data_IF_305200051299
#
_entry.id   IF_305200051299
#
_cell.length_a   1.000
_cell.length_b   1.000
_cell.length_c   1.000
_cell.angle_alpha   90.00
_cell.angle_beta   90.00
_cell.angle_gamma   90.00
#
_symmetry.space_group_name_H-M   'P 1'
#
loop_
_entity.id
_entity.type
_entity.pdbx_description
1 polymer ?
#
# COMPACT_ATOMS: atom_id res chain seq x y z
N UNK A 1 -0.01 -22.59 10.54
CA UNK A 1 0.20 -21.02 10.69
C UNK A 1 1.46 -20.57 10.74
N UNK A 2 2.35 -19.86 10.16
CA UNK A 2 3.76 -19.62 10.70
C UNK A 2 3.10 -17.57 10.95
N UNK A 3 3.13 -17.89 11.43
CA UNK A 3 3.21 -16.28 13.01
C UNK A 3 4.06 -15.39 11.42
N UNK A 4 3.28 -14.55 10.67
CA UNK A 4 4.04 -13.41 10.27
C UNK A 4 5.19 -12.52 11.69
N UNK A 5 6.26 -12.54 11.30
CA UNK A 5 7.02 -12.22 12.75
C UNK A 5 6.77 -9.97 12.45
N UNK A 6 6.62 -9.82 13.24
CA UNK A 6 6.16 -8.15 12.85
C UNK A 6 7.35 -7.95 12.51
N UNK A 7 6.96 -6.71 11.71
CA UNK A 7 8.60 -6.08 11.24
C UNK A 7 9.19 -5.24 12.63
N UNK A 8 10.35 -5.53 12.35
CA UNK A 8 11.17 -4.20 13.57
C UNK A 8 10.90 -2.74 13.40
N UNK A 9 10.16 -1.84 14.17
CA UNK A 9 9.93 -0.66 14.25
C UNK A 9 11.70 0.01 14.08
N UNK A 10 12.08 -0.99 14.84
CA UNK A 10 13.79 0.35 15.06
C UNK A 10 14.51 -0.17 13.78
N UNK A 11 14.89 -1.40 13.06
CA UNK A 11 15.36 -2.05 12.05
C UNK A 11 14.82 -0.58 11.02
N UNK A 12 13.85 -0.78 10.91
CA UNK A 12 12.96 0.15 10.05
C UNK A 12 13.28 1.80 9.98
N UNK A 13 13.18 2.56 11.28
CA UNK A 13 13.66 3.64 11.66
C UNK A 13 15.12 3.82 11.67
N UNK A 14 15.78 2.93 11.90
CA UNK A 14 17.65 2.92 11.14
C UNK A 14 17.94 2.98 10.06
N UNK A 15 17.15 2.20 9.02
CA UNK A 15 16.98 2.32 7.42
C UNK A 15 16.82 3.67 7.03
N UNK A 16 15.24 4.13 7.36
CA UNK A 16 14.91 5.48 7.50
C UNK A 16 16.01 6.44 7.31
N UNK A 17 16.66 6.12 8.98
CA UNK A 17 17.76 7.53 9.17
C UNK A 17 18.90 7.41 7.93
N UNK A 18 19.29 6.19 7.90
CA UNK A 18 20.65 6.35 6.70
C UNK A 18 20.35 6.39 5.83
N UNK A 19 19.24 6.35 5.09
CA UNK A 19 18.43 6.82 3.92
C UNK A 19 18.62 8.26 3.40
N UNK A 20 18.22 9.00 5.23
CA UNK A 20 18.41 10.37 5.09
C UNK A 20 19.20 11.37 4.80
N UNK A 21 20.04 10.64 5.68
CA UNK A 21 21.76 10.61 5.38
C UNK A 21 22.39 10.68 3.98
N UNK A 22 22.30 9.65 3.06
CA UNK A 22 22.13 9.47 1.75
C UNK A 22 21.59 10.79 0.66
N UNK A 23 20.34 10.76 1.22
CA UNK A 23 19.73 12.28 0.28
C UNK A 23 20.78 13.45 0.90
N UNK A 24 21.06 13.54 2.11
CA UNK A 24 21.71 14.67 2.16
C UNK A 24 22.98 14.79 1.86
N UNK A 25 23.61 13.68 1.66
CA UNK A 25 24.93 13.97 0.84
C UNK A 25 24.58 14.16 -0.24
N UNK A 26 23.62 13.83 -1.07
CA UNK A 26 23.02 13.78 -2.79
C UNK A 26 22.39 15.17 -3.08
N UNK A 27 22.46 16.04 -1.47
CA UNK A 27 21.22 17.19 -2.12
C UNK A 27 22.44 18.42 -2.07
N UNK A 28 22.58 18.95 -3.44
CA UNK A 28 23.86 19.95 -3.65
C UNK A 28 22.96 21.06 -3.58
N UNK A 29 21.33 21.77 -3.14
CA UNK A 29 20.68 22.69 -3.51
C UNK A 29 19.35 22.18 -2.66
N UNK A 30 19.07 22.75 -0.85
CA UNK A 30 17.64 22.20 -0.59
C UNK A 30 16.55 23.21 -1.19
N UNK A 31 15.93 23.19 -2.23
CA UNK A 31 15.06 24.15 -2.71
C UNK A 31 13.37 24.44 -1.67
N UNK A 32 13.41 23.12 -1.03
CA UNK A 32 12.27 23.40 -0.60
C UNK A 32 12.50 23.99 1.25
N UNK A 33 11.59 24.16 1.91
CA UNK A 33 10.76 24.95 3.23
C UNK A 33 11.64 23.77 4.33
N UNK A 34 11.85 22.39 4.04
CA UNK A 34 12.66 21.62 4.80
C UNK A 34 14.07 20.69 4.55
N UNK A 35 14.75 20.26 5.46
CA UNK A 35 16.65 19.79 4.69
C UNK A 35 15.82 18.10 5.11
N UNK A 36 16.76 17.08 4.28
CA UNK A 36 16.83 16.04 4.89
C UNK A 36 17.33 15.76 6.47
N UNK A 37 18.32 16.76 6.83
CA UNK A 37 18.52 16.71 8.05
C UNK A 37 17.18 17.18 9.07
N UNK A 38 16.74 18.05 8.47
CA UNK A 38 15.19 18.12 9.27
C UNK A 38 14.67 17.02 9.50
N UNK A 39 14.27 16.54 8.15
CA UNK A 39 13.24 15.03 8.22
C UNK A 39 14.32 13.80 9.23
N UNK A 40 15.29 13.86 9.38
CA UNK A 40 15.70 12.71 9.71
C UNK A 40 15.99 13.20 11.46
N UNK A 41 15.56 13.96 11.97
CA UNK A 41 15.25 15.26 13.42
C UNK A 41 13.86 14.78 13.42
N UNK A 42 13.20 14.95 12.77
CA UNK A 42 11.73 14.63 12.79
C UNK A 42 11.44 13.04 12.84
N UNK A 43 11.80 12.46 11.77
CA UNK A 43 12.13 10.71 12.08
C UNK A 43 12.39 10.25 13.55
N UNK A 44 13.15 11.07 14.17
CA UNK A 44 14.00 9.85 15.55
C UNK A 44 12.66 10.83 16.54
N UNK A 45 12.39 11.95 16.88
CA UNK A 45 11.03 12.24 17.38
C UNK A 45 9.94 11.95 17.27
N UNK A 46 9.79 11.14 16.06
CA UNK A 46 8.49 10.08 15.80
C UNK A 46 8.69 8.78 16.53
N UNK A 47 10.03 8.31 16.22
CA UNK A 47 10.28 7.22 17.27
C UNK A 47 10.07 7.10 18.32
N UNK A 48 11.03 8.28 19.39
CA UNK A 48 10.01 8.58 20.75
C UNK A 48 8.98 8.51 21.06
N UNK A 49 8.21 9.43 20.26
CA UNK A 49 6.44 9.78 20.37
C UNK A 49 6.14 8.79 19.86
N UNK A 50 6.10 7.56 19.29
CA UNK A 50 5.63 5.97 19.21
C UNK A 50 5.73 5.30 20.08
N UNK A 51 7.06 4.90 20.76
CA UNK A 51 7.49 4.02 21.28
C UNK A 51 6.69 4.63 22.86
N UNK A 52 6.61 5.73 23.33
CA UNK A 52 5.76 6.75 24.64
C UNK A 52 4.02 5.84 24.47
N UNK A 53 3.46 5.99 22.69
CA UNK A 53 2.11 5.99 22.73
C UNK A 53 1.84 4.36 23.00
N UNK A 54 2.77 3.59 22.52
CA UNK A 54 2.68 2.16 22.63
C UNK A 54 2.88 1.81 24.27
N UNK A 55 3.76 1.90 24.78
CA UNK A 55 3.82 2.16 26.47
C UNK A 55 2.89 2.71 27.38
N UNK A 56 2.31 3.66 26.60
CA UNK A 56 1.00 4.14 27.25
C UNK A 56 -0.51 3.72 26.95
N UNK A 57 -0.57 2.87 26.15
CA UNK A 57 -1.40 2.06 25.22
C UNK A 57 -2.66 3.09 24.93
N UNK A 58 -2.09 3.98 24.28
CA UNK A 58 -2.95 4.83 23.39
C UNK A 58 -3.31 4.78 21.46
N UNK A 59 -3.98 4.09 21.16
CA UNK A 59 -4.02 4.03 19.59
C UNK A 59 -4.30 4.83 19.17
N UNK A 60 -5.33 5.94 19.70
CA UNK A 60 -5.49 7.65 18.68
C UNK A 60 -4.48 8.01 18.27
N UNK A 61 -3.34 8.07 19.47
CA UNK A 61 -1.81 9.13 18.95
C UNK A 61 -0.92 7.90 18.06
N UNK A 62 -1.33 6.60 18.53
CA UNK A 62 -0.34 6.05 16.69
C UNK A 62 -0.91 6.02 15.86
N UNK A 63 -2.25 5.91 15.61
CA UNK A 63 -3.05 6.60 14.34
C UNK A 63 -1.92 7.95 14.21
N UNK A 64 -2.23 9.12 14.24
CA UNK A 64 -1.50 10.67 14.12
C UNK A 64 -0.35 10.36 13.89
N UNK A 65 0.65 9.52 15.04
CA UNK A 65 2.02 9.56 14.53
C UNK A 65 2.04 8.09 13.21
N UNK A 66 1.62 7.43 13.09
CA UNK A 66 1.49 6.69 11.75
C UNK A 66 1.20 7.75 10.57
N UNK A 67 0.26 8.20 10.40
CA UNK A 67 0.25 9.26 9.73
C UNK A 67 1.26 10.25 9.27
N UNK A 68 1.60 10.86 9.87
CA UNK A 68 3.11 11.60 10.50
C UNK A 68 4.13 10.96 9.53
N UNK A 69 4.66 10.01 10.20
CA UNK A 69 5.60 8.76 9.40
C UNK A 69 5.44 8.94 8.09
N UNK A 70 4.17 8.55 7.75
CA UNK A 70 4.05 8.48 5.99
C UNK A 70 4.25 9.18 5.18
N UNK A 71 3.92 10.50 5.85
CA UNK A 71 4.32 11.79 4.77
C UNK A 71 5.49 12.08 5.17
N UNK A 72 6.22 11.87 6.17
CA UNK A 72 7.72 11.87 6.48
C UNK A 72 8.25 10.95 5.53
N UNK A 73 8.33 9.85 5.40
CA UNK A 73 8.60 9.00 4.49
C UNK A 73 8.21 9.64 2.94
N UNK A 74 7.45 9.75 2.45
CA UNK A 74 6.76 10.51 1.39
C UNK A 74 7.92 11.57 1.15
N UNK A 75 7.84 12.87 2.15
CA UNK A 75 9.01 13.64 2.01
C UNK A 75 10.31 13.77 1.39
N UNK A 76 10.83 12.45 1.89
CA UNK A 76 12.05 12.18 1.97
C UNK A 76 12.95 11.42 0.60
N UNK A 77 10.96 10.96 0.40
CA UNK A 77 11.44 10.14 -0.97
C UNK A 77 11.12 11.06 -2.10
N UNK A 78 10.63 11.96 -2.19
CA UNK A 78 10.44 13.26 -2.99
C UNK A 78 11.91 14.00 -2.95
N UNK A 79 12.11 14.72 -1.89
CA UNK A 79 13.55 15.01 -1.79
C UNK A 79 14.95 14.33 -2.61
N UNK A 80 14.87 13.17 -2.63
CA UNK A 80 15.63 11.84 -3.30
C UNK A 80 15.65 12.09 -4.55
N UNK A 81 14.37 12.30 -4.99
CA UNK A 81 13.63 12.03 -6.32
C UNK A 81 14.06 13.75 -7.27
N UNK A 82 13.91 14.46 -6.54
CA UNK A 82 14.29 15.91 -6.86
C UNK A 82 15.95 15.70 -7.04
N UNK A 83 16.82 15.44 -6.05
CA UNK A 83 18.60 15.22 -6.17
C UNK A 83 18.83 14.44 -7.65
N UNK A 84 17.61 13.64 -7.70
CA UNK A 84 18.18 13.00 -8.88
C UNK A 84 18.68 11.45 -8.63
N UNK A 85 18.52 11.25 -7.59
CA UNK A 85 18.54 9.66 -7.00
C UNK A 85 17.14 8.73 -6.70
N UNK A 86 17.01 8.45 -8.17
CA UNK A 86 15.83 7.40 -8.34
C UNK A 86 15.83 6.37 -7.28
N UNK A 87 17.26 6.24 -7.18
CA UNK A 87 17.26 4.22 -6.31
C UNK A 87 16.29 4.28 -5.21
N UNK A 88 17.47 5.55 -4.29
CA UNK A 88 17.36 5.54 -2.73
C UNK A 88 15.83 6.29 -2.68
N UNK A 89 15.12 7.14 -3.56
CA UNK A 89 13.89 7.49 -3.71
C UNK A 89 12.78 6.22 -3.53
N UNK A 90 12.70 5.37 -4.49
CA UNK A 90 12.45 4.30 -4.23
C UNK A 90 12.45 2.91 -2.85
N UNK A 91 13.91 2.92 -2.76
CA UNK A 91 14.04 2.38 -1.44
C UNK A 91 13.20 3.38 -0.07
N UNK A 92 13.49 4.24 -0.05
CA UNK A 92 12.65 5.47 0.84
C UNK A 92 10.79 4.65 0.65
N UNK A 93 10.43 4.85 -0.33
CA UNK A 93 9.10 4.40 -0.05
C UNK A 93 8.80 3.21 -0.32
N UNK A 94 9.47 2.48 -0.79
CA UNK A 94 9.24 1.11 -0.26
C UNK A 94 9.65 1.07 1.52
N UNK A 95 10.40 1.63 2.26
CA UNK A 95 10.17 1.51 3.86
C UNK A 95 8.43 1.83 4.22
N UNK A 96 7.80 2.54 3.29
CA UNK A 96 6.55 2.89 3.58
C UNK A 96 6.04 1.38 4.12
N UNK A 97 5.74 0.24 3.30
CA UNK A 97 5.27 -1.08 3.87
C UNK A 97 5.63 -1.72 5.11
N UNK A 98 6.68 -1.72 5.63
CA UNK A 98 6.79 -2.78 7.03
C UNK A 98 6.66 -1.50 8.26
N UNK A 99 6.67 -0.61 7.49
CA UNK A 99 6.42 1.09 8.60
C UNK A 99 4.62 0.90 8.78
N UNK A 100 4.23 0.56 7.83
CA UNK A 100 2.38 0.66 8.10
C UNK A 100 2.03 -0.24 8.51
N UNK A 101 2.70 -1.80 7.88
CA UNK A 101 2.28 -2.95 8.68
C UNK A 101 2.50 -2.77 10.03
N UNK A 102 3.49 -2.86 10.77
CA UNK A 102 4.18 -2.50 12.06
C UNK A 102 2.94 -1.71 12.81
N UNK A 103 2.55 -0.37 12.55
CA UNK A 103 1.70 0.29 12.82
C UNK A 103 0.75 -0.51 12.74
N UNK A 104 -0.37 -0.55 12.24
CA UNK A 104 -1.36 -1.71 12.04
C UNK A 104 -1.70 -2.90 12.89
N UNK A 105 -0.85 -3.69 12.75
CA UNK A 105 -0.62 -4.58 13.92
C UNK A 105 -0.58 -3.94 15.59
N UNK A 106 0.04 -2.58 15.86
CA UNK A 106 0.01 -1.88 17.12
C UNK A 106 -0.98 -1.58 16.86
N UNK A 107 -2.58 -1.26 16.08
CA UNK A 107 -3.54 -1.24 16.06
C UNK A 107 -3.87 0.56 15.56
N UNK A 108 -3.26 1.25 15.07
CA UNK A 108 -2.91 2.28 14.52
C UNK A 108 -4.54 1.72 13.24
N UNK A 109 -4.88 2.78 12.90
CA UNK A 109 -5.85 3.34 11.74
C UNK A 109 -4.96 4.14 10.84
N UNK A 110 -5.37 4.03 9.59
CA UNK A 110 -4.50 4.75 8.26
C UNK A 110 -4.95 6.02 7.49
N UNK A 111 -4.88 6.96 7.18
CA UNK A 111 -5.24 7.85 6.78
C UNK A 111 -4.72 8.71 5.03
N UNK A 112 -3.04 8.49 5.74
CA UNK A 112 -2.02 8.55 4.33
C UNK A 112 -1.88 7.61 3.61
N UNK A 113 -2.31 7.03 2.77
CA UNK A 113 -2.69 5.70 1.75
C UNK A 113 -1.46 6.27 0.66
N UNK A 114 -1.54 7.25 0.37
CA UNK A 114 -0.55 7.14 -1.02
C UNK A 114 1.02 6.35 -1.56
N UNK A 115 1.75 6.83 0.04
CA UNK A 115 3.05 6.43 0.38
C UNK A 115 3.36 5.07 -0.11
N UNK A 116 1.71 4.29 0.77
CA UNK A 116 2.29 3.17 0.88
C UNK A 116 1.28 2.29 -0.47
N UNK A 117 0.79 2.88 -1.11
CA UNK A 117 0.21 2.49 -2.20
C UNK A 117 0.84 2.51 -3.63
N UNK A 118 1.60 3.43 -3.31
CA UNK A 118 2.82 3.10 -4.83
C UNK A 118 3.90 2.35 -4.40
N UNK A 119 4.68 2.35 -2.87
CA UNK A 119 5.46 1.19 -2.48
C UNK A 119 4.75 -0.26 -3.05
N UNK A 120 3.64 -0.31 -2.52
CA UNK A 120 2.90 -2.13 -2.89
C UNK A 120 2.84 -2.28 -4.36
N UNK A 121 2.65 -1.26 -5.30
CA UNK A 121 2.58 -1.35 -6.66
C UNK A 121 3.84 -1.73 -7.28
N UNK A 122 4.75 -0.86 -6.80
CA UNK A 122 6.34 -0.94 -6.96
C UNK A 122 7.05 -2.61 -7.03
N UNK A 123 5.92 -3.15 -5.86
CA UNK A 123 6.81 -4.19 -5.17
C UNK A 123 5.47 -5.26 -5.94
N UNK A 124 4.79 -5.23 -5.92
CA UNK A 124 3.56 -6.42 -7.04
C UNK A 124 4.63 -6.62 -8.43
N UNK A 125 4.79 -5.35 -9.05
CA UNK A 125 5.62 -5.64 -10.28
C UNK A 125 6.89 -6.68 -10.37
N UNK A 126 7.63 -6.21 -9.10
CA UNK A 126 8.60 -6.85 -9.16
C UNK A 126 8.78 -8.24 -8.77
N UNK A 127 7.63 -8.78 -7.88
CA UNK A 127 7.34 -10.31 -8.00
C UNK A 127 6.84 -11.22 -8.27
N UNK A 128 7.02 -12.43 -8.71
CA UNK A 128 6.59 -13.27 -9.58
C UNK A 128 5.82 -14.62 -8.61
N UNK A 129 6.71 -14.91 -7.52
CA UNK A 129 6.37 -16.32 -7.21
C UNK A 129 4.51 -15.69 -6.53
N UNK A 130 3.78 -17.17 -6.55
CA UNK A 130 2.69 -17.23 -6.44
C UNK A 130 2.93 -17.30 -4.72
N UNK A 131 3.90 -17.71 -3.77
CA UNK A 131 3.34 -18.10 -2.21
C UNK A 131 3.71 -16.24 -2.02
N UNK A 132 5.14 -15.34 -2.41
CA UNK A 132 5.22 -14.15 -2.14
C UNK A 132 3.86 -13.22 -2.77
N UNK A 133 3.18 -13.64 -3.72
CA UNK A 133 2.22 -12.71 -4.37
C UNK A 133 1.06 -12.90 -3.21
N UNK A 134 0.48 -14.45 -2.54
CA UNK A 134 0.03 -14.45 -1.39
C UNK A 134 0.09 -13.98 0.01
N UNK A 135 1.51 -13.84 0.00
CA UNK A 135 2.04 -13.20 1.20
C UNK A 135 1.45 -11.47 1.30
N UNK A 136 1.64 -11.24 0.16
CA UNK A 136 1.71 -9.30 -0.22
C UNK A 136 -0.19 -9.19 -0.59
N UNK A 137 -0.59 -9.88 -0.65
CA UNK A 137 -2.38 -9.90 -0.34
C UNK A 137 -2.86 -10.18 0.69
N UNK A 138 -1.89 -10.79 1.93
CA UNK A 138 -2.54 -10.50 3.24
C UNK A 138 -2.11 -9.22 3.77
N UNK A 139 -1.05 -9.07 3.40
CA UNK A 139 -0.47 -7.97 4.27
C UNK A 139 -1.02 -6.11 3.30
N UNK A 140 -1.66 -6.60 2.33
CA UNK A 140 -2.51 -5.96 1.11
C UNK A 140 -4.05 -5.31 2.02
N UNK A 141 -4.14 -6.73 2.74
CA UNK A 141 -5.90 -7.25 3.43
C UNK A 141 -5.47 -6.38 5.08
N UNK A 142 -4.31 -6.89 5.65
CA UNK A 142 -4.33 -5.97 7.32
C UNK A 142 -4.54 -4.25 6.72
N UNK A 143 -3.59 -3.82 5.65
CA UNK A 143 -3.82 -2.18 5.36
C UNK A 143 -5.08 -2.04 4.78
N UNK A 144 -5.90 -2.80 4.21
CA UNK A 144 -7.03 -2.27 3.58
C UNK A 144 -8.16 -2.29 4.77
N UNK A 145 -8.18 -3.35 5.90
CA UNK A 145 -8.99 -3.41 7.12
C UNK A 145 -8.94 -2.29 7.79
N UNK A 146 -7.37 -1.60 8.19
CA UNK A 146 -7.01 -0.72 8.75
C UNK A 146 -7.52 0.62 8.25
N UNK A 147 -7.77 0.67 6.79
CA UNK A 147 -7.73 2.77 6.56
C UNK A 147 -9.45 3.33 7.33
N UNK A 148 -9.42 4.37 7.10
CA UNK A 148 -10.13 5.07 8.48
C UNK A 148 -11.36 5.44 7.01
N UNK A 149 -12.68 5.65 6.98
CA UNK A 149 -13.54 5.89 5.89
C UNK A 149 -13.35 7.05 5.47
N UNK A 150 -12.88 8.21 6.11
CA UNK A 150 -12.35 9.58 5.38
C UNK A 150 -11.83 9.72 4.43
N UNK A 151 -10.44 8.29 4.37
CA UNK A 151 -9.63 8.32 3.65
C UNK A 151 -10.46 7.13 2.27
N UNK A 152 -11.67 7.04 2.10
CA UNK A 152 -11.80 6.38 1.06
C UNK A 152 -12.72 7.31 0.41
N UNK A 153 -12.80 8.30 0.82
CA UNK A 153 -14.41 9.09 0.47
C UNK A 153 -13.73 9.74 -0.94
N UNK A 154 -14.63 9.71 -1.64
CA UNK A 154 -14.69 10.35 -3.35
C UNK A 154 -13.44 8.94 -4.35
N UNK A 155 -13.28 8.13 -3.47
CA UNK A 155 -12.12 6.91 -4.88
C UNK A 155 -13.04 6.75 -5.81
N UNK A 156 -14.41 6.80 -6.49
CA UNK A 156 -14.53 6.58 -7.53
C UNK A 156 -14.56 7.74 -8.41
N UNK A 157 -14.15 9.01 -8.02
CA UNK A 157 -14.73 9.94 -8.76
C UNK A 157 -13.34 10.07 -9.60
N UNK A 158 -12.05 9.49 -8.32
CA UNK A 158 -10.96 10.16 -8.98
C UNK A 158 -9.96 8.71 -9.01
N UNK A 159 -9.62 8.85 -10.39
CA UNK A 159 -8.91 7.10 -11.44
C UNK A 159 -7.51 6.80 -10.49
N UNK A 160 -6.67 8.00 -9.67
CA UNK A 160 -5.61 8.13 -9.02
C UNK A 160 -5.50 7.85 -7.57
N UNK A 161 -7.15 7.92 -7.09
CA UNK A 161 -7.21 7.93 -5.68
C UNK A 161 -6.81 6.87 -5.13
N UNK A 162 -5.73 6.90 -4.16
CA UNK A 162 -4.80 5.95 -3.50
C UNK A 162 -5.74 4.78 -2.85
N UNK A 163 -6.80 5.07 -2.13
CA UNK A 163 -7.86 3.95 -1.94
C UNK A 163 -8.23 2.81 -2.93
N UNK A 164 -8.85 3.73 -4.19
CA UNK A 164 -9.07 2.73 -5.46
C UNK A 164 -8.17 2.29 -5.83
N UNK A 165 -7.02 2.57 -5.82
CA UNK A 165 -5.53 1.79 -6.43
C UNK A 165 -5.20 0.52 -5.87
N UNK A 166 -5.09 0.76 -4.38
CA UNK A 166 -5.26 -0.28 -3.05
C UNK A 166 -6.04 -1.38 -3.48
N UNK A 167 -7.12 -0.90 -3.85
CA UNK A 167 -8.44 -2.41 -3.88
C UNK A 167 -8.19 -3.10 -5.12
N UNK A 168 -7.68 -2.07 -6.77
CA UNK A 168 -7.58 -2.94 -7.92
C UNK A 168 -6.10 -3.56 -7.77
N UNK A 169 -4.93 -3.05 -7.16
CA UNK A 169 -4.19 -3.72 -7.23
C UNK A 169 -4.10 -4.73 -6.35
N UNK A 170 -4.75 -4.76 -5.17
CA UNK A 170 -4.71 -6.35 -4.53
C UNK A 170 -5.87 -6.97 -5.23
N UNK A 171 -6.37 -6.48 -6.44
CA UNK A 171 -7.55 -7.93 -6.91
C UNK A 171 -6.21 -8.67 -8.40
N UNK A 172 -5.44 -7.61 -8.45
CA UNK A 172 -4.72 -7.91 -9.66
C UNK A 172 -3.30 -9.09 -8.66
N UNK A 173 -2.99 -8.64 -7.64
CA UNK A 173 -2.29 -9.82 -6.58
C UNK A 173 -2.96 -10.83 -6.31
N UNK A 174 -4.06 -10.96 -6.07
CA UNK A 174 -4.92 -12.05 -6.12
C UNK A 174 -5.38 -13.16 -7.10
N UNK A 175 -5.25 -12.41 -8.52
CA UNK A 175 -5.57 -12.85 -9.70
C UNK A 175 -4.03 -13.58 -9.93
N UNK A 176 -3.14 -12.95 -9.49
CA UNK A 176 -1.70 -13.56 -10.04
C UNK A 176 -1.66 -14.64 -9.33
N UNK A 177 -1.86 -14.62 -7.54
CA UNK A 177 -0.83 -15.35 -7.20
C UNK A 177 -2.39 -17.02 -7.45
N UNK A 178 -2.97 -17.09 -8.42
CA UNK A 178 -3.63 -17.81 -8.80
C UNK A 178 -4.91 -18.59 -7.81
N UNK A 179 -4.47 -18.17 -6.40
CA UNK A 179 -5.76 -18.70 -5.20
C UNK A 179 -7.46 -18.47 -5.26
N UNK A 180 -8.01 -19.34 -5.64
CA UNK A 180 -9.21 -18.77 -6.33
C UNK A 180 -10.26 -18.05 -4.59
N UNK A 181 -9.81 -18.78 -3.64
CA UNK A 181 -9.74 -17.87 -2.23
C UNK A 181 -9.66 -16.25 -2.25
N UNK A 182 -8.57 -16.30 -2.49
CA UNK A 182 -8.29 -14.58 -2.40
C UNK A 182 -8.77 -13.77 -3.75
N UNK A 183 -8.94 -14.57 -4.37
CA UNK A 183 -9.58 -13.86 -6.16
C UNK A 183 -10.81 -13.24 -5.66
N UNK A 184 -11.93 -14.29 -4.77
CA UNK A 184 -12.76 -13.80 -4.50
C UNK A 184 -13.43 -12.81 -3.41
N UNK A 185 -12.28 -13.05 -2.27
CA UNK A 185 -11.98 -12.06 -1.32
C UNK A 185 -12.03 -10.76 -2.19
N UNK A 186 -11.04 -10.88 -2.79
CA UNK A 186 -10.85 -9.17 -3.51
C UNK A 186 -11.92 -8.64 -4.24
N UNK A 187 -12.32 -9.52 -5.10
CA UNK A 187 -13.56 -9.54 -6.09
C UNK A 187 -14.70 -8.99 -5.58
N UNK A 188 -14.74 -9.54 -4.20
CA UNK A 188 -16.18 -9.00 -3.50
C UNK A 188 -15.61 -7.65 -3.15
N UNK A 189 -14.93 -7.18 -2.42
CA UNK A 189 -14.62 -5.77 -2.37
C UNK A 189 -14.35 -4.93 -3.56
N UNK A 190 -13.76 -4.96 -4.55
CA UNK A 190 -14.38 -4.50 -5.86
C UNK A 190 -15.87 -3.76 -5.69
N UNK A 191 -16.58 -4.96 -5.96
CA UNK A 191 -18.06 -4.68 -5.85
C UNK A 191 -18.58 -4.14 -5.15
N UNK A 192 -17.98 -4.26 -3.71
CA UNK A 192 -19.00 -3.20 -2.32
C UNK A 192 -17.99 -1.55 -2.47
N UNK A 193 -16.63 -1.69 -2.99
CA UNK A 193 -15.81 -0.57 -2.45
C UNK A 193 -15.97 0.71 -3.77
N UNK A 194 -16.22 -0.26 -4.92
CA UNK A 194 -15.74 0.60 -6.19
C UNK A 194 -16.56 -0.07 -7.37
N UNK A 195 -18.23 -0.41 -7.57
CA UNK A 195 -19.41 -0.82 -8.28
C UNK A 195 -19.02 -0.16 -9.60
N UNK A 196 -18.81 1.18 -9.63
CA UNK A 196 -18.86 1.75 -11.22
C UNK A 196 -17.37 1.23 -11.95
N UNK A 197 -16.18 0.55 -11.40
CA UNK A 197 -15.53 -0.04 -12.03
C UNK A 197 -15.32 -1.42 -11.97
N UNK A 198 -15.94 -2.41 -11.56
CA UNK A 198 -16.33 -3.76 -11.59
C UNK A 198 -16.11 -4.28 -12.81
N UNK A 199 -17.28 -3.55 -14.05
CA UNK A 199 -17.48 -4.19 -15.31
C UNK A 199 -16.29 -3.94 -16.31
N UNK A 200 -15.54 -2.85 -15.84
CA UNK A 200 -14.40 -2.57 -16.62
C UNK A 200 -13.14 -3.83 -16.66
N UNK A 201 -13.52 -3.61 -14.51
CA UNK A 201 -12.02 -4.67 -14.67
C UNK A 201 -11.84 -5.80 -14.65
N UNK A 202 -12.94 -6.86 -14.67
CA UNK A 202 -13.53 -8.30 -15.01
C UNK A 202 -13.11 -8.42 -16.55
N UNK A 203 -13.31 -7.05 -17.30
CA UNK A 203 -13.68 -7.25 -18.88
C UNK A 203 -12.28 -7.64 -18.92
N UNK A 204 -11.33 -6.28 -18.84
CA UNK A 204 -9.53 -6.27 -19.01
C UNK A 204 -9.62 -7.68 -18.60
N UNK A 205 -9.63 -8.20 -17.13
CA UNK A 205 -8.93 -9.94 -16.47
C UNK A 205 -8.98 -10.57 -17.65
N UNK A 206 -10.41 -10.83 -18.12
CA UNK A 206 -10.83 -11.52 -18.85
C UNK A 206 -9.85 -11.95 -20.00
N UNK A 207 -10.09 -10.32 -20.54
CA UNK A 207 -9.13 -10.48 -21.70
C UNK A 207 -7.35 -10.58 -21.44
N UNK A 208 -6.91 -10.54 -20.22
CA UNK A 208 -5.38 -10.79 -19.94
C UNK A 208 -5.11 -12.13 -19.86
N UNK A 209 -6.52 -13.02 -19.43
CA UNK A 209 -6.36 -14.49 -18.70
C UNK A 209 -6.46 -14.97 -20.16
N UNK A 210 -7.30 -14.34 -21.27
CA UNK A 210 -7.11 -15.43 -22.68
C UNK A 210 -6.07 -15.44 -23.20
N UNK A 211 -5.43 -14.29 -23.29
CA UNK A 211 -3.42 -13.93 -23.47
C UNK A 211 -2.86 -14.81 -22.65
N UNK A 212 -3.03 -14.44 -21.82
CA UNK A 212 -1.68 -15.64 -21.06
C UNK A 212 -1.91 -17.10 -21.24
N UNK A 213 -2.82 -17.47 -21.23
CA UNK A 213 -3.78 -18.78 -20.88
C UNK A 213 -3.50 -19.64 -19.45
N UNK A 214 -3.92 -18.49 -19.26
CA UNK A 214 -4.13 -19.05 -17.25
C UNK A 214 -4.96 -20.24 -16.79
N UNK A 215 -4.24 -20.57 -15.57
CA UNK A 215 -5.30 -21.74 -15.15
C UNK A 215 -6.62 -21.60 -15.33
N UNK A 216 -7.57 -23.01 -15.44
CA UNK A 216 -8.86 -23.37 -15.43
C UNK A 216 -9.45 -22.30 -14.47
N UNK A 217 -9.35 -22.82 -12.98
CA UNK A 217 -9.84 -22.19 -11.27
C UNK A 217 -9.75 -20.80 -11.50
N UNK A 218 -8.93 -20.06 -12.03
CA UNK A 218 -8.58 -18.38 -12.71
C UNK A 218 -9.52 -18.07 -13.38
N UNK A 219 -10.02 -18.87 -14.64
CA UNK A 219 -10.71 -18.40 -15.06
C UNK A 219 -11.60 -18.36 -14.92
N UNK A 220 -12.43 -19.65 -14.29
CA UNK A 220 -13.83 -19.70 -13.87
C UNK A 220 -14.65 -18.67 -12.52
N UNK A 221 -13.26 -18.43 -11.91
CA UNK A 221 -13.65 -17.08 -10.96
C UNK A 221 -13.67 -16.26 -11.26
N UNK A 222 -13.11 -15.45 -12.19
CA UNK A 222 -12.92 -14.20 -13.26
C UNK A 222 -14.44 -14.35 -13.98
N UNK A 223 -14.67 -15.52 -14.89
CA UNK A 223 -15.94 -15.35 -15.61
C UNK A 223 -17.19 -15.46 -14.64
N UNK A 224 -16.69 -15.94 -13.21
CA UNK A 224 -18.34 -15.97 -12.71
C UNK A 224 -18.51 -14.63 -12.16
N UNK A 225 -17.32 -13.78 -11.82
CA UNK A 225 -17.58 -12.60 -11.46
C UNK A 225 -17.78 -11.61 -12.65
N UNK A 226 -17.58 -11.41 -13.40
CA UNK A 226 -17.93 -10.67 -14.80
C UNK A 226 -19.22 -11.07 -15.52
N UNK A 227 -19.70 -12.44 -15.37
CA UNK A 227 -21.46 -12.45 -15.46
C UNK A 227 -21.98 -11.92 -14.26
N UNK A 228 -22.37 -12.12 -13.24
CA UNK A 228 -22.63 -11.37 -11.98
C UNK A 228 -22.63 -9.68 -12.50
N UNK A 229 -21.83 -8.99 -12.57
CA UNK A 229 -21.73 -7.82 -13.01
C UNK A 229 -22.27 -7.08 -14.01
N UNK A 230 -22.08 -8.03 -15.24
CA UNK A 230 -22.68 -7.81 -16.69
C UNK A 230 -23.92 -7.99 -16.75
N UNK A 231 -24.98 -8.77 -15.90
CA UNK A 231 -26.09 -9.31 -15.44
C UNK A 231 -26.84 -8.15 -14.64
N UNK A 232 -26.23 -7.42 -13.79
CA UNK A 232 -27.17 -6.20 -13.11
C UNK A 232 -27.47 -5.24 -13.62
N UNK A 233 -28.57 -4.87 -13.71
CA UNK A 233 -29.31 -3.39 -14.94
C UNK A 233 -28.26 -2.42 -14.15
N UNK A 234 -28.13 -1.77 -15.75
CA UNK A 234 -27.55 -0.43 -15.00
C UNK A 234 -28.38 0.84 -14.49
N UNK A 235 -28.41 0.88 -13.12
CA UNK A 235 -29.06 2.26 -12.34
C UNK A 235 -28.87 3.27 -12.80
N UNK A 236 -28.95 3.97 -14.05
CA UNK A 236 -28.77 5.47 -14.41
C UNK A 236 -29.53 6.42 -13.45
#
# INVERSE_FOLDING_TARGET
MSASTLPDLRAVMERLLGLAEEVDESCTTSTGDLSPEDVASALRQLEDAISRAVAEDIPRGLTQLSDQGLELIAELSAMAGEAGNAETAREVELMSIPFVLWSVRQGARIRVLAPVVNALAVQANAVRRPEELARMFRDMTEIVEAVMPEAQENAELDTGHPWRVLILNRAIVATRSHDPAMMEEAFDAIIDNLPGDALSFFQEAMAQIDAIGSPSPVREVVNGYYLRVAGRPTIH
#
